data_IF_528110079148
#
_entry.id   IF_528110079148
#
_cell.length_a   1.000
_cell.length_b   1.000
_cell.length_c   1.000
_cell.angle_alpha   90.00
_cell.angle_beta   90.00
_cell.angle_gamma   90.00
#
_symmetry.space_group_name_H-M   'P 1'
#
loop_
_entity.id
_entity.type
_entity.pdbx_description
1 polymer ?
#
# COMPACT_ATOMS: atom_id res chain seq x y z
N UNK A 1 -6.89 -7.71 -1.31
CA UNK A 1 -5.92 -7.09 -0.78
C UNK A 1 -6.78 -5.44 -0.85
N UNK A 2 -6.85 -4.61 0.42
CA UNK A 2 -7.30 -3.35 0.31
C UNK A 2 -7.03 -2.55 -1.06
N UNK A 3 -6.05 -2.55 -1.58
CA UNK A 3 -5.95 -1.65 -2.52
C UNK A 3 -6.59 -1.96 -3.85
N UNK A 4 -6.53 -3.64 -3.70
CA UNK A 4 -7.48 -4.04 -5.26
C UNK A 4 -8.90 -4.09 -4.95
N UNK A 5 -9.37 -3.57 -3.65
CA UNK A 5 -11.08 -3.21 -3.94
C UNK A 5 -11.33 -2.44 -4.37
N UNK A 6 -12.31 -3.75 -5.48
CA UNK A 6 -13.32 -3.08 -6.86
C UNK A 6 -14.56 -2.58 -6.22
N UNK A 7 -14.91 -2.89 -4.63
CA UNK A 7 -16.06 -1.62 -4.14
C UNK A 7 -15.82 -0.93 -3.29
N UNK A 8 -16.70 -0.16 -2.43
CA UNK A 8 -16.28 0.11 -1.10
C UNK A 8 -17.05 -1.04 0.18
N UNK A 9 -17.35 -2.28 -0.59
CA UNK A 9 -18.36 -2.65 0.35
C UNK A 9 -16.97 -4.17 0.42
N UNK A 10 -16.41 -4.28 -0.79
CA UNK A 10 -15.43 -5.05 -0.73
C UNK A 10 -14.02 -4.50 0.72
N UNK A 11 -13.82 -2.77 0.27
CA UNK A 11 -13.24 -2.33 1.26
C UNK A 11 -13.02 -2.66 2.39
N UNK A 12 -14.58 -2.67 2.89
CA UNK A 12 -14.36 -2.08 4.44
C UNK A 12 -14.93 -3.61 4.63
N UNK A 13 -14.91 -4.72 4.08
CA UNK A 13 -15.01 -6.09 4.03
C UNK A 13 -13.42 -6.30 4.68
N UNK A 14 -12.70 -6.23 3.84
CA UNK A 14 -10.97 -6.05 3.87
C UNK A 14 -10.55 -5.42 4.93
N UNK A 15 -11.20 -3.97 5.10
CA UNK A 15 -10.81 -3.46 6.42
C UNK A 15 -11.04 -4.30 7.46
N UNK A 16 -12.23 -4.56 8.20
CA UNK A 16 -12.43 -5.11 9.63
C UNK A 16 -11.76 -6.33 9.01
N UNK A 17 -11.57 -7.32 8.37
CA UNK A 17 -10.48 -8.39 8.45
C UNK A 17 -9.43 -8.19 8.64
N UNK A 18 -8.81 -7.35 8.69
CA UNK A 18 -7.04 -6.72 8.96
C UNK A 18 -6.99 -6.22 10.22
N UNK A 19 -8.57 -5.69 10.51
CA UNK A 19 -8.51 -5.40 12.04
C UNK A 19 -8.78 -6.11 13.52
N UNK A 20 -9.75 -7.10 12.59
CA UNK A 20 -9.58 -8.86 13.42
C UNK A 20 -7.98 -9.67 13.36
N UNK A 21 -7.38 -9.61 12.20
CA UNK A 21 -6.04 -9.75 12.24
C UNK A 21 -4.80 -9.22 13.03
N UNK A 22 -5.37 -7.66 13.18
CA UNK A 22 -4.41 -7.09 14.30
C UNK A 22 -4.76 -7.09 15.74
N UNK A 23 -5.92 -7.28 16.34
CA UNK A 23 -6.24 -7.86 17.30
C UNK A 23 -6.41 -9.24 17.42
N UNK A 24 -5.68 -10.06 16.56
CA UNK A 24 -5.75 -11.11 17.04
C UNK A 24 -5.11 -11.98 18.25
N UNK A 25 -3.34 -10.60 18.20
CA UNK A 25 -2.64 -10.89 19.26
C UNK A 25 -2.45 -10.26 20.65
N UNK A 26 -4.08 -9.85 20.64
CA UNK A 26 -4.74 -9.13 21.83
C UNK A 26 -5.27 -10.19 21.97
N UNK A 27 -5.63 -11.52 22.23
CA UNK A 27 -6.69 -12.02 22.48
C UNK A 27 -7.02 -13.23 23.98
N UNK A 28 -6.93 -12.12 24.35
CA UNK A 28 -7.25 -12.10 26.06
C UNK A 28 -8.73 -10.96 27.13
N UNK A 29 -8.97 -9.92 26.30
CA UNK A 29 -9.44 -8.80 26.44
C UNK A 29 -10.66 -8.49 26.27
N UNK A 30 -12.12 -9.02 27.12
CA UNK A 30 -13.10 -8.53 26.09
C UNK A 30 -13.36 -7.53 25.78
N UNK A 31 -14.13 -6.83 24.15
CA UNK A 31 -14.12 -5.80 23.40
C UNK A 31 -14.97 -4.96 24.77
N UNK A 32 -14.26 -4.05 25.57
CA UNK A 32 -15.07 -2.89 26.35
C UNK A 32 -14.49 -2.01 25.58
N UNK A 33 -15.90 -1.02 25.59
CA UNK A 33 -15.68 0.35 24.41
C UNK A 33 -14.68 1.13 24.79
N UNK A 34 -13.56 0.63 26.00
CA UNK A 34 -12.08 1.62 26.13
C UNK A 34 -11.46 0.77 26.03
N UNK A 35 -11.39 -0.22 25.30
CA UNK A 35 -10.16 -0.91 24.94
C UNK A 35 -8.92 0.24 23.65
N UNK A 36 -7.58 0.75 24.06
CA UNK A 36 -7.00 1.60 23.58
C UNK A 36 -6.66 0.86 21.95
N UNK A 37 -7.28 1.90 20.67
CA UNK A 37 -7.08 1.41 19.15
C UNK A 37 -5.56 0.83 19.76
N UNK A 38 -5.54 -0.13 18.92
CA UNK A 38 -3.84 -0.95 18.28
C UNK A 38 -3.02 0.63 17.56
N UNK A 39 -1.76 0.83 17.89
CA UNK A 39 -1.16 1.64 17.67
C UNK A 39 -1.15 1.57 16.07
N UNK A 40 -0.96 0.46 15.28
CA UNK A 40 -1.19 0.48 13.37
C UNK A 40 -2.54 0.67 13.23
N UNK A 41 -4.23 0.68 13.77
CA UNK A 41 -4.92 0.92 13.64
C UNK A 41 -5.01 2.43 13.34
N UNK A 42 -4.60 2.96 14.29
CA UNK A 42 -4.22 4.40 14.62
C UNK A 42 -3.85 5.17 13.30
N UNK A 43 -2.23 4.53 13.12
CA UNK A 43 -1.77 4.98 11.91
C UNK A 43 -2.40 4.49 10.44
N UNK A 44 -2.81 3.14 10.78
CA UNK A 44 -3.42 3.24 9.35
C UNK A 44 -4.66 3.99 8.88
N UNK A 45 -5.16 4.55 10.22
CA UNK A 45 -6.71 5.16 9.96
C UNK A 45 -6.23 6.74 9.42
N UNK A 46 -5.07 7.26 10.08
CA UNK A 46 -4.89 8.67 10.30
C UNK A 46 -4.08 8.83 8.22
N UNK A 47 -3.28 7.98 8.09
CA UNK A 47 -2.38 8.16 7.09
C UNK A 47 -2.89 6.93 5.67
N UNK A 48 -3.83 5.74 5.86
CA UNK A 48 -4.12 5.20 4.68
C UNK A 48 -5.58 5.33 4.45
N UNK A 49 -6.69 5.08 4.97
CA UNK A 49 -7.85 4.80 5.36
C UNK A 49 -8.36 6.52 5.28
N UNK A 50 -7.80 7.36 5.29
CA UNK A 50 -8.47 8.96 5.05
C UNK A 50 -7.80 9.26 4.01
N UNK A 51 -7.14 8.46 3.18
CA UNK A 51 -6.43 8.75 1.47
C UNK A 51 -6.74 7.82 0.48
N UNK A 52 -7.85 6.84 1.12
CA UNK A 52 -7.90 5.87 0.09
C UNK A 52 -8.68 6.57 -1.64
N UNK A 53 -8.77 7.55 -1.63
CA UNK A 53 -9.21 8.12 -3.12
C UNK A 53 -7.59 8.09 -3.62
N UNK A 54 -6.95 8.28 -3.20
CA UNK A 54 -5.40 7.93 -3.66
C UNK A 54 -4.96 6.34 -4.47
N UNK A 55 -4.77 6.01 -3.33
CA UNK A 55 -4.56 4.35 -3.76
C UNK A 55 -5.65 3.23 -3.91
N UNK A 56 -6.92 3.06 -3.18
CA UNK A 56 -7.97 2.08 -3.78
C UNK A 56 -8.09 2.23 -4.96
N UNK A 57 -8.38 1.25 -6.12
CA UNK A 57 -9.14 1.12 -7.08
C UNK A 57 -10.34 1.31 -7.35
N UNK A 58 -11.78 1.25 -6.03
CA UNK A 58 -12.98 1.36 -6.39
C UNK A 58 -12.95 3.04 -6.16
N UNK A 59 -12.39 3.54 -5.23
CA UNK A 59 -12.43 5.39 -5.57
C UNK A 59 -11.73 5.95 -7.16
N UNK A 60 -11.41 5.15 -7.85
CA UNK A 60 -9.99 5.69 -8.81
C UNK A 60 -10.71 5.08 -10.16
N UNK A 61 -11.97 4.34 -10.15
CA UNK A 61 -12.07 3.39 -11.16
C UNK A 61 -13.05 4.19 -11.85
N UNK A 62 -13.38 6.09 -11.76
CA UNK A 62 -13.96 6.69 -12.32
C UNK A 62 -12.77 8.18 -13.09
N UNK A 63 -11.25 7.46 -12.83
CA UNK A 63 -10.13 7.86 -13.68
C UNK A 63 -10.06 6.75 -14.60
N UNK A 64 -10.52 7.27 -16.42
CA UNK A 64 -9.68 6.65 -17.62
C UNK A 64 -8.24 6.61 -17.46
N UNK A 65 -7.88 5.50 -17.00
CA UNK A 65 -6.30 5.33 -16.58
C UNK A 65 -5.95 4.52 -17.84
N UNK A 66 -6.35 3.90 -18.32
CA UNK A 66 -6.34 3.16 -19.73
C UNK A 66 -5.18 2.38 -19.31
N UNK A 67 -5.11 1.63 -18.17
CA UNK A 67 -4.12 0.81 -17.44
C UNK A 67 -2.95 1.61 -17.09
N UNK A 68 -2.67 2.78 -17.45
CA UNK A 68 -1.74 3.76 -16.93
C UNK A 68 -1.81 4.78 -16.03
N UNK A 69 -2.43 3.76 -14.75
CA UNK A 69 -2.05 4.33 -13.09
C UNK A 69 -0.02 5.14 -13.01
N UNK A 70 0.01 5.55 -12.24
CA UNK A 70 1.26 5.93 -11.73
C UNK A 70 1.94 5.08 -10.88
N UNK A 71 1.33 3.86 -10.52
CA UNK A 71 1.87 3.23 -10.15
C UNK A 71 2.54 1.99 -10.96
N UNK A 72 1.52 1.93 -11.87
CA UNK A 72 2.71 1.13 -13.16
C UNK A 72 3.66 2.05 -13.79
N UNK A 73 3.59 3.19 -13.58
CA UNK A 73 4.87 3.91 -14.63
C UNK A 73 5.94 3.82 -13.44
N UNK A 74 5.60 4.04 -11.97
CA UNK A 74 6.85 3.98 -11.07
C UNK A 74 7.07 2.66 -11.20
N UNK A 75 6.41 1.39 -11.03
CA UNK A 75 6.82 -0.14 -11.48
C UNK A 75 7.47 -0.24 -12.66
N UNK A 76 7.20 0.12 -13.42
CA UNK A 76 8.16 0.22 -14.90
C UNK A 76 9.26 0.64 -14.78
N UNK A 77 9.48 1.90 -13.99
CA UNK A 77 10.44 2.36 -13.73
C UNK A 77 11.60 1.59 -12.75
N UNK A 78 10.65 1.22 -11.72
CA UNK A 78 11.96 0.60 -10.69
C UNK A 78 12.16 -0.48 -11.35
N UNK A 79 11.65 -1.56 -12.56
CA UNK A 79 12.13 -2.57 -13.03
C UNK A 79 13.46 -2.58 -14.06
N UNK A 80 12.95 -1.05 -14.67
CA UNK A 80 14.45 -0.72 -15.34
C UNK A 80 15.10 -0.77 -14.35
N UNK A 81 15.25 -0.05 -13.46
CA UNK A 81 16.51 0.37 -12.76
C UNK A 81 17.00 -0.63 -12.43
N UNK A 82 16.18 -2.25 -11.73
CA UNK A 82 16.77 -3.20 -11.08
C UNK A 82 17.56 -4.20 -12.89
N UNK A 83 17.03 -4.05 -13.41
CA UNK A 83 17.56 -4.73 -14.42
C UNK A 83 19.08 -3.65 -14.86
N UNK A 84 19.42 -2.49 -14.64
CA UNK A 84 20.25 -1.72 -15.17
C UNK A 84 21.47 -1.86 -13.78
N UNK A 85 21.23 -1.90 -12.73
CA UNK A 85 21.69 -1.87 -11.31
C UNK A 85 22.13 -3.49 -10.89
N UNK A 86 23.35 -4.19 -10.60
CA UNK A 86 23.66 -5.02 -10.49
C UNK A 86 24.18 -5.34 -9.07
N UNK A 87 23.93 -6.23 -7.86
CA UNK A 87 24.53 -6.44 -6.75
C UNK A 87 26.41 -6.41 -6.96
N UNK A 88 26.57 -6.49 -7.85
CA UNK A 88 28.41 -6.83 -7.50
C UNK A 88 28.94 -5.27 -8.87
N UNK A 89 28.00 -4.70 -8.98
CA UNK A 89 28.44 -2.94 -9.62
C UNK A 89 29.23 -1.96 -8.32
N UNK A 90 29.75 -1.62 -8.32
CA UNK A 90 30.90 -0.54 -7.13
C UNK A 90 29.26 0.66 -7.24
N UNK A 91 29.53 1.54 -5.81
CA UNK A 91 29.05 2.14 -5.85
C UNK A 91 28.85 3.35 -6.92
N UNK A 92 29.80 3.85 -7.73
CA UNK A 92 30.40 4.92 -8.80
C UNK A 92 29.35 4.14 -9.76
N UNK A 93 29.89 3.05 -10.06
CA UNK A 93 29.03 2.29 -11.43
C UNK A 93 27.83 2.46 -11.29
N UNK A 94 26.84 1.92 -10.32
CA UNK A 94 25.30 1.68 -9.72
C UNK A 94 24.99 3.44 -10.22
N UNK A 95 25.91 4.57 -9.43
CA UNK A 95 25.58 6.37 -9.84
C UNK A 95 25.14 6.64 -10.76
N UNK A 96 26.44 5.86 -11.78
CA UNK A 96 26.75 6.97 -13.30
C UNK A 96 25.16 5.67 -13.67
N UNK A 97 25.30 4.51 -13.87
CA UNK A 97 24.26 3.72 -14.35
C UNK A 97 23.01 4.39 -13.72
N UNK A 98 22.78 5.27 -12.91
CA UNK A 98 21.17 5.47 -12.52
C UNK A 98 20.76 7.04 -13.59
N UNK A 99 22.29 7.91 -13.60
CA UNK A 99 22.27 9.17 -14.01
C UNK A 99 22.07 9.04 -15.74
N UNK A 100 22.76 7.82 -16.29
CA UNK A 100 22.35 7.37 -17.83
C UNK A 100 21.08 6.93 -18.49
N UNK A 101 19.93 6.78 -17.16
CA UNK A 101 18.83 6.89 -17.49
C UNK A 101 17.68 8.07 -17.52
#
# INVERSE_FOLDING_TARGET
>A
MLVYATTERAYHRHRAYLRYLVNLGSAGTEPSSTQPRHPFDVYFTNNWDNCTGMWCIYERQNIVTLGNDTSNRLESSWKQLKDVVDPFMTLDECVAAMMCY
#
